data_IF_342443549775
#
_entry.id   IF_342443549775
#
_cell.length_a   1.000
_cell.length_b   1.000
_cell.length_c   1.000
_cell.angle_alpha   90.00
_cell.angle_beta   90.00
_cell.angle_gamma   90.00
#
_symmetry.space_group_name_H-M   'P 1'
#
loop_
_entity.id
_entity.type
_entity.pdbx_description
1 polymer ?
#
# COMPACT_ATOMS: atom_id res chain seq x y z
N UNK A 1 -15.36 1.06 1.67
CA UNK A 1 -14.18 1.55 0.35
C UNK A 1 -14.19 0.16 -0.67
N UNK A 2 -13.77 0.62 -1.56
CA UNK A 2 -13.65 -0.35 -2.55
C UNK A 2 -12.72 -1.97 -2.10
N UNK A 3 -11.57 -1.31 -1.82
CA UNK A 3 -10.17 -2.25 -1.28
C UNK A 3 -11.16 -3.10 0.18
N UNK A 4 -11.61 -2.80 0.75
CA UNK A 4 -12.46 -3.19 1.85
C UNK A 4 -13.48 -4.59 1.53
N UNK A 5 -14.26 -4.16 0.26
CA UNK A 5 -15.35 -5.27 -0.79
C UNK A 5 -14.43 -6.51 -1.06
N UNK A 6 -13.54 -5.80 -1.74
CA UNK A 6 -12.61 -6.74 -2.61
C UNK A 6 -12.02 -7.75 -1.56
N UNK A 7 -10.99 -6.76 -0.56
CA UNK A 7 -10.59 -8.27 0.31
C UNK A 7 -11.58 -8.71 1.92
N UNK A 8 -12.80 -8.92 1.19
CA UNK A 8 -13.95 -9.56 2.24
C UNK A 8 -13.86 -11.36 2.65
N UNK A 9 -13.42 -11.54 1.80
CA UNK A 9 -12.75 -12.72 1.92
C UNK A 9 -11.73 -12.98 3.18
N UNK A 10 -10.70 -12.01 3.02
CA UNK A 10 -9.97 -12.08 4.37
C UNK A 10 -10.32 -11.20 5.65
N UNK A 11 -11.60 -11.66 5.29
CA UNK A 11 -12.29 -10.69 6.91
C UNK A 11 -11.53 -8.96 7.22
N UNK A 12 -11.57 -8.17 6.07
CA UNK A 12 -10.99 -7.18 5.83
C UNK A 12 -12.15 -6.16 6.46
N UNK A 13 -11.48 -5.04 7.69
CA UNK A 13 -12.10 -4.07 7.80
C UNK A 13 -11.22 -2.91 7.62
N UNK A 14 -12.20 -1.70 7.51
CA UNK A 14 -11.53 -0.22 7.41
C UNK A 14 -11.25 -0.38 8.61
N UNK A 15 -9.70 0.71 9.22
CA UNK A 15 -9.63 1.59 10.12
C UNK A 15 -9.65 2.80 10.13
N UNK A 16 -11.11 3.28 10.82
CA UNK A 16 -11.84 4.18 11.11
C UNK A 16 -11.46 5.60 12.05
N UNK A 17 -10.91 4.46 13.26
CA UNK A 17 -10.98 5.13 14.67
C UNK A 17 -9.06 4.98 14.84
N UNK A 18 -8.94 6.37 15.50
CA UNK A 18 -7.75 6.27 15.59
C UNK A 18 -6.70 5.69 17.38
N UNK A 19 -6.32 4.40 16.79
CA UNK A 19 -5.69 3.12 17.22
C UNK A 19 -4.46 3.75 17.29
N UNK A 20 -3.52 5.02 16.70
CA UNK A 20 -2.39 5.27 17.13
C UNK A 20 -2.38 6.14 15.85
N UNK A 21 -0.99 7.51 15.28
CA UNK A 21 -0.99 7.82 14.63
C UNK A 21 -0.05 7.56 13.74
N UNK A 22 -0.76 7.53 12.33
CA UNK A 22 0.03 6.75 11.33
C UNK A 22 -0.38 5.33 11.44
N UNK A 23 -1.60 4.40 11.84
CA UNK A 23 -1.92 3.24 11.38
C UNK A 23 -2.53 2.85 10.47
N UNK A 24 -2.59 2.03 9.51
CA UNK A 24 -2.95 1.99 8.21
C UNK A 24 -4.25 1.98 7.91
N UNK A 25 -4.84 1.90 6.92
CA UNK A 25 -6.02 2.05 6.57
C UNK A 25 -7.28 1.04 6.89
N UNK A 26 -6.57 -0.85 6.28
CA UNK A 26 -7.50 -1.55 6.57
C UNK A 26 -6.44 -2.38 7.11
N UNK A 27 -7.44 -3.40 7.83
CA UNK A 27 -7.22 -4.37 8.65
C UNK A 27 -7.55 -5.83 8.21
N UNK A 28 -7.13 -6.68 8.02
CA UNK A 28 -7.33 -8.26 7.44
C UNK A 28 -6.49 -9.50 8.67
N UNK A 29 -7.32 -10.28 8.46
CA UNK A 29 -7.02 -11.70 8.94
C UNK A 29 -5.60 -12.00 9.40
N UNK A 30 -5.13 -11.52 8.33
CA UNK A 30 -3.33 -12.00 8.75
C UNK A 30 -2.43 -10.42 8.09
N UNK A 31 -3.25 -9.18 8.33
CA UNK A 31 -2.14 -7.91 8.20
C UNK A 31 -2.94 -6.85 8.02
N UNK A 32 -1.78 -5.90 7.95
CA UNK A 32 -2.45 -4.59 7.73
C UNK A 32 -2.03 -3.54 5.96
N UNK A 33 -3.54 -2.86 5.61
CA UNK A 33 -2.78 -2.15 4.30
C UNK A 33 -2.89 -0.95 4.48
N UNK A 34 -1.72 -0.05 4.14
CA UNK A 34 -1.90 1.24 4.21
C UNK A 34 -2.52 1.68 2.85
N UNK A 35 -3.30 2.86 2.24
CA UNK A 35 -3.88 2.81 0.94
C UNK A 35 -3.30 4.61 0.59
N UNK A 36 -3.00 4.64 -0.56
CA UNK A 36 -3.17 5.76 -1.02
C UNK A 36 -3.69 6.33 -2.78
N UNK A 37 -3.56 7.00 -2.68
CA UNK A 37 -4.27 7.82 -4.19
C UNK A 37 -3.78 9.26 -4.53
N UNK A 38 -3.28 8.56 -5.91
CA UNK A 38 -3.09 10.20 -6.71
C UNK A 38 -3.80 9.88 -7.89
N UNK A 39 -4.75 11.48 -8.45
CA UNK A 39 -5.81 11.10 -9.60
C UNK A 39 -5.07 11.13 -10.75
N UNK A 40 -3.92 11.19 -10.86
CA UNK A 40 -2.99 11.32 -11.99
C UNK A 40 -1.15 11.18 -12.03
N UNK A 41 -0.34 10.66 -12.61
CA UNK A 41 0.91 10.72 -12.80
C UNK A 41 1.04 12.54 -12.72
N UNK A 42 2.42 12.64 -12.17
CA UNK A 42 3.20 13.45 -12.63
C UNK A 42 3.66 13.91 -13.78
N UNK A 43 3.67 14.47 -14.57
CA UNK A 43 4.76 14.38 -15.84
C UNK A 43 6.29 14.47 -15.46
N UNK A 44 7.31 14.19 -15.88
CA UNK A 44 8.40 14.22 -15.99
C UNK A 44 8.47 14.83 -14.84
N UNK A 45 9.00 14.20 -13.30
CA UNK A 45 9.46 14.47 -12.28
C UNK A 45 11.06 12.99 -11.89
N UNK A 46 11.82 13.85 -11.02
CA UNK A 46 12.76 12.60 -10.74
C UNK A 46 12.21 12.24 -9.42
N UNK A 47 11.26 12.52 -9.23
CA UNK A 47 10.44 11.48 -7.69
C UNK A 47 8.92 12.01 -7.78
N UNK A 48 7.89 10.44 -7.67
CA UNK A 48 6.74 10.90 -8.07
C UNK A 48 6.52 11.11 -6.09
N UNK A 49 5.94 12.36 -5.86
CA UNK A 49 5.89 12.55 -4.48
C UNK A 49 4.24 12.32 -4.09
N UNK A 50 4.44 11.56 -2.68
CA UNK A 50 3.68 11.17 -2.10
C UNK A 50 3.04 12.15 -0.96
N UNK A 51 2.69 13.08 -1.30
CA UNK A 51 2.37 14.56 -0.05
C UNK A 51 1.67 13.80 1.04
N UNK A 52 0.61 13.18 0.91
CA UNK A 52 -0.67 12.05 2.04
C UNK A 52 0.54 10.89 2.43
N UNK A 53 1.12 10.69 2.52
CA UNK A 53 2.04 9.14 3.13
C UNK A 53 2.94 10.22 4.02
N UNK A 54 2.33 9.94 5.33
CA UNK A 54 3.29 10.78 6.42
C UNK A 54 4.07 10.09 6.95
N UNK A 55 5.27 10.54 7.56
CA UNK A 55 6.14 9.91 8.33
C UNK A 55 5.94 8.94 9.26
N UNK A 56 4.62 9.63 10.10
CA UNK A 56 3.85 8.38 11.28
C UNK A 56 4.05 7.00 10.33
N UNK A 57 3.14 7.01 9.49
CA UNK A 57 2.81 6.03 8.46
C UNK A 57 4.07 5.39 8.19
N UNK A 58 4.85 5.97 7.82
CA UNK A 58 6.29 5.59 7.36
C UNK A 58 7.36 4.13 8.46
N UNK A 59 6.97 5.38 9.78
CA UNK A 59 7.43 4.37 10.77
C UNK A 59 6.68 3.49 11.00
N UNK A 60 5.73 3.29 11.26
CA UNK A 60 4.56 2.28 11.59
C UNK A 60 4.56 1.02 10.77
N UNK A 61 4.92 1.25 8.92
CA UNK A 61 5.06 0.36 7.81
C UNK A 61 6.87 -0.58 8.20
N UNK A 62 7.44 0.39 8.66
CA UNK A 62 8.74 -0.26 9.40
C UNK A 62 8.78 -1.01 10.22
N UNK A 63 8.16 -0.20 11.83
CA UNK A 63 8.08 -0.79 12.33
C UNK A 63 7.81 -2.67 12.41
N UNK A 64 6.47 -2.44 11.68
CA UNK A 64 5.44 -3.58 11.98
C UNK A 64 6.52 -4.69 11.09
N UNK A 65 6.98 -4.12 9.89
CA UNK A 65 7.36 -5.27 9.06
C UNK A 65 8.87 -5.57 9.84
N UNK A 66 9.56 -4.41 10.27
CA UNK A 66 10.97 -5.35 11.18
C UNK A 66 10.63 -6.52 12.08
N UNK A 67 9.67 -6.07 12.67
CA UNK A 67 8.89 -7.38 14.17
C UNK A 67 8.62 -8.22 13.17
N UNK A 68 8.50 -8.62 11.88
CA UNK A 68 8.27 -9.73 11.20
C UNK A 68 6.32 -10.14 11.00
N UNK A 69 5.47 -8.67 11.22
CA UNK A 69 4.04 -8.58 10.87
C UNK A 69 4.09 -8.38 9.52
N UNK A 70 2.62 -8.47 9.12
CA UNK A 70 2.22 -8.52 7.28
C UNK A 70 1.32 -7.12 7.19
N UNK A 71 2.38 -6.56 6.44
CA UNK A 71 2.25 -5.19 6.56
C UNK A 71 2.17 -4.84 4.93
N UNK A 72 1.47 -4.03 4.31
CA UNK A 72 0.80 -3.58 2.72
C UNK A 72 1.19 -2.19 2.51
N UNK A 73 1.50 -1.76 1.42
CA UNK A 73 0.98 -0.11 0.96
C UNK A 73 0.59 -0.90 -0.41
N UNK A 74 -0.42 -0.10 -0.46
CA UNK A 74 -1.49 -0.39 -2.10
C UNK A 74 -1.38 1.41 -2.30
N UNK A 75 -0.62 1.48 -3.45
CA UNK A 75 -1.00 2.57 -4.14
C UNK A 75 -1.87 2.52 -5.59
N UNK A 76 -3.12 3.31 -5.64
CA UNK A 76 -3.42 3.75 -6.81
C UNK A 76 -3.17 5.02 -7.12
N UNK A 77 -2.41 5.10 -8.45
CA UNK A 77 -2.42 6.38 -9.60
C UNK A 77 -2.80 6.34 -11.22
N UNK A 78 -4.03 7.06 -11.04
CA UNK A 78 -4.54 7.15 -12.21
C UNK A 78 -5.63 5.87 -11.92
N UNK A 79 -5.12 4.76 -13.25
CA UNK A 79 -6.06 3.56 -13.04
C UNK A 79 -4.91 2.72 -12.84
N UNK A 80 -3.75 2.53 -12.76
CA UNK A 80 -2.47 2.58 -11.80
C UNK A 80 -2.22 1.66 -10.44
N UNK A 81 -2.59 -0.01 -10.30
CA UNK A 81 -2.39 0.21 -8.56
C UNK A 81 -0.81 -0.77 -8.47
N UNK A 82 -0.35 -0.66 -7.98
CA UNK A 82 0.87 -0.90 -7.30
C UNK A 82 1.35 -1.39 -5.89
N UNK A 83 1.24 -2.27 -5.58
CA UNK A 83 1.38 -3.14 -4.08
C UNK A 83 2.88 -3.21 -3.51
N UNK A 84 3.33 -2.96 -2.29
CA UNK A 84 4.49 -2.98 -2.03
C UNK A 84 4.37 -3.64 -0.68
N UNK A 85 6.01 -4.10 -0.07
CA UNK A 85 5.55 -4.72 1.45
C UNK A 85 6.19 -3.25 2.30
N UNK A 86 5.66 -3.34 3.23
CA UNK A 86 5.82 -2.02 4.49
C UNK A 86 7.21 -1.42 4.43
N UNK A 87 8.74 -2.21 4.30
CA UNK A 87 9.95 -1.72 4.62
C UNK A 87 9.84 -0.53 3.12
N UNK A 88 9.78 -1.19 1.74
CA UNK A 88 10.00 -0.83 0.52
C UNK A 88 9.21 0.45 0.26
N UNK A 89 7.93 0.39 0.40
CA UNK A 89 7.12 1.43 0.69
C UNK A 89 7.42 2.35 2.24
N UNK A 90 7.91 2.03 3.06
CA UNK A 90 8.49 3.09 3.60
C UNK A 90 10.03 4.03 3.70
N UNK A 91 10.49 3.32 2.33
CA UNK A 91 11.95 3.55 2.26
C UNK A 91 11.98 4.41 1.17
N UNK A 92 10.77 3.81 -0.04
CA UNK A 92 10.86 4.40 -1.72
C UNK A 92 10.13 4.82 -2.11
N UNK A 93 8.49 5.01 -1.30
CA UNK A 93 7.91 5.19 -2.25
C UNK A 93 7.49 6.67 -1.62
N UNK A 94 7.40 7.55 -2.77
CA UNK A 94 7.24 9.01 -2.60
C UNK A 94 8.51 9.71 -2.79
N UNK A 95 10.12 8.39 -3.26
CA UNK A 95 11.46 8.99 -2.98
C UNK A 95 12.23 9.00 -4.49
N UNK A 96 11.10 8.32 -5.19
CA UNK A 96 11.97 7.51 -6.51
C UNK A 96 10.88 8.11 -7.51
N UNK A 97 11.54 8.05 -9.10
CA UNK A 97 10.79 8.38 -10.21
C UNK A 97 9.56 7.27 -10.10
N UNK A 98 8.83 7.17 -11.88
CA UNK A 98 8.21 6.50 -12.10
C UNK A 98 8.74 4.84 -12.57
N UNK A 99 9.44 4.61 -12.72
CA UNK A 99 10.21 3.34 -13.99
C UNK A 99 10.47 2.81 -12.42
N UNK A 100 11.26 3.52 -11.05
CA UNK A 100 11.51 2.80 -9.94
C UNK A 100 10.45 2.34 -8.95
N UNK A 101 8.60 2.66 -9.27
CA UNK A 101 7.83 2.42 -8.41
C UNK A 101 7.36 1.21 -8.74
N UNK A 102 7.23 0.88 -10.52
CA UNK A 102 7.25 -0.10 -10.96
C UNK A 102 8.30 -1.05 -10.57
N UNK A 103 9.60 -0.97 -10.89
CA UNK A 103 10.54 -1.86 -10.28
C UNK A 103 10.41 -2.39 -8.89
N UNK A 104 9.84 -1.33 -8.34
CA UNK A 104 10.21 -2.04 -6.53
C UNK A 104 9.00 -2.41 -5.84
N UNK A 105 7.61 -2.50 -6.81
CA UNK A 105 6.75 -3.31 -6.64
C UNK A 105 6.76 -4.39 -6.53
N UNK A 106 6.02 -5.20 -5.50
CA UNK A 106 5.35 -6.66 -5.53
C UNK A 106 4.79 -7.15 -6.63
N UNK A 107 3.76 -6.23 -6.87
CA UNK A 107 2.66 -6.28 -7.96
C UNK A 107 2.27 -5.01 -7.99
N UNK A 108 2.00 -5.55 -9.91
CA UNK A 108 1.42 -3.73 -10.59
C UNK A 108 0.52 -4.37 -11.43
N UNK A 109 -1.10 -3.43 -11.20
CA UNK A 109 -2.15 -3.79 -12.30
C UNK A 109 -2.47 -2.53 -12.97
N UNK A 110 -2.99 -2.67 -14.20
CA UNK A 110 -3.51 -1.08 -14.99
C UNK A 110 -4.51 -0.60 -14.57
N UNK A 111 -5.32 -1.91 -13.93
CA UNK A 111 -6.82 -1.43 -13.62
C UNK A 111 -6.74 -2.31 -11.99
N UNK A 112 -7.98 -2.15 -11.44
CA UNK A 112 -7.94 -2.57 -10.33
C UNK A 112 -7.84 -3.98 -10.26
N UNK A 113 -7.20 -4.56 -9.60
CA UNK A 113 -6.89 -6.10 -9.53
C UNK A 113 -8.25 -7.04 -8.86
N UNK A 114 -8.63 -7.81 -9.05
CA UNK A 114 -9.77 -8.93 -8.61
C UNK A 114 -9.16 -9.25 -7.69
N UNK A 115 -9.87 -9.51 -6.61
CA UNK A 115 -9.30 -10.85 -5.34
C UNK A 115 -8.53 -12.06 -5.44
N UNK A 116 -8.46 -12.72 -6.88
CA UNK A 116 -7.83 -13.57 -7.11
C UNK A 116 -6.09 -13.47 -7.67
N UNK A 117 -5.99 -12.02 -8.47
CA UNK A 117 -4.71 -11.90 -8.75
C UNK A 117 -3.88 -11.34 -7.42
N UNK A 118 -4.87 -10.19 -6.25
CA UNK A 118 -4.23 -9.74 -5.36
C UNK A 118 -3.60 -10.21 -4.52
N UNK A 119 -4.89 -11.97 -4.43
CA UNK A 119 -4.17 -12.53 -2.91
C UNK A 119 -3.38 -13.27 -2.36
N UNK A 120 -2.21 -13.80 -3.55
CA UNK A 120 -1.06 -14.64 -3.79
C UNK A 120 -0.16 -13.54 -2.94
N UNK A 121 0.13 -11.98 -2.36
CA UNK A 121 0.44 -11.16 -2.41
C UNK A 121 0.21 -10.89 -1.17
N UNK A 122 -0.99 -11.18 -0.47
CA UNK A 122 -1.50 -10.82 0.72
C UNK A 122 -1.24 -11.36 2.23
N UNK A 123 -1.59 -13.55 1.84
CA UNK A 123 -0.82 -14.30 2.28
C UNK A 123 0.45 -14.81 2.99
N UNK A 124 0.85 -15.16 3.77
CA UNK A 124 2.17 -15.51 4.00
C UNK A 124 1.91 -17.44 3.60
N UNK A 125 2.77 -17.56 2.96
CA UNK A 125 2.58 -18.92 2.39
C UNK A 125 2.91 -19.65 3.43
#
# INVERSE_FOLDING_TARGET
QKVVKLLKPLDATAVENGVGPGTPDINYVEGWIELKYLPKWVKSVSEVKIAIFTPQQRVWLRRRWKAGGNVLFLLQIADDWLLYDGITAAEHVGRVDKDDLFELALASWEYMPDFYEIAPYLTRG
#
